data_IF_373213876678
#
_entry.id   IF_373213876678
#
_cell.length_a   1.000
_cell.length_b   1.000
_cell.length_c   1.000
_cell.angle_alpha   90.00
_cell.angle_beta   90.00
_cell.angle_gamma   90.00
#
_symmetry.space_group_name_H-M   'P 1'
#
loop_
_entity.id
_entity.type
_entity.pdbx_description
1 polymer ?
#
# COMPACT_ATOMS: atom_id res chain seq x y z
N UNK A 1 -11.05 16.38 -1.12
CA UNK A 1 -11.94 17.66 -0.66
C UNK A 1 -12.30 18.77 -2.26
N UNK A 2 -10.98 18.56 -3.25
CA UNK A 2 -11.48 19.24 -4.24
C UNK A 2 -11.98 18.15 -5.26
N UNK A 3 -11.47 17.04 -5.85
CA UNK A 3 -12.44 16.23 -6.50
C UNK A 3 -14.21 15.89 -5.87
N UNK A 4 -14.08 16.25 -4.80
CA UNK A 4 -15.37 15.91 -3.17
C UNK A 4 -15.78 17.08 -4.21
N UNK A 5 -15.62 18.30 -3.90
CA UNK A 5 -16.28 19.29 -4.28
C UNK A 5 -16.88 19.67 -5.90
N UNK A 6 -16.00 18.98 -6.26
CA UNK A 6 -16.58 18.89 -7.95
C UNK A 6 -17.19 17.62 -8.58
N UNK A 7 -17.61 16.61 -7.30
CA UNK A 7 -17.93 15.44 -7.50
C UNK A 7 -16.96 14.80 -8.54
N UNK A 8 -15.87 14.96 -8.73
CA UNK A 8 -15.01 13.93 -9.18
C UNK A 8 -14.78 12.37 -8.68
N UNK A 9 -15.12 11.03 -9.30
CA UNK A 9 -14.41 10.12 -8.57
C UNK A 9 -13.02 9.83 -9.10
N UNK A 10 -12.28 8.91 -8.02
CA UNK A 10 -10.94 8.93 -8.27
C UNK A 10 -10.40 8.06 -7.96
N UNK A 11 -9.33 7.47 -8.63
CA UNK A 11 -8.46 6.26 -8.51
C UNK A 11 -7.48 6.40 -7.42
N UNK A 12 -7.12 5.68 -6.71
CA UNK A 12 -5.51 5.52 -5.68
C UNK A 12 -4.69 4.61 -6.87
N UNK A 13 -3.35 4.76 -7.40
CA UNK A 13 -2.67 4.13 -7.89
C UNK A 13 -1.59 4.12 -7.74
N UNK A 14 -0.29 3.27 -8.05
CA UNK A 14 0.92 3.11 -7.98
C UNK A 14 1.54 3.35 -9.21
N UNK A 15 3.34 3.05 -8.61
CA UNK A 15 4.30 3.24 -9.69
C UNK A 15 4.29 1.87 -9.54
N UNK A 16 5.79 1.51 -8.97
CA UNK A 16 6.56 0.04 -8.69
C UNK A 16 6.98 0.04 -7.15
N UNK A 17 6.00 0.28 -6.37
CA UNK A 17 6.46 0.22 -5.00
C UNK A 17 5.79 -0.82 -4.48
N UNK A 18 6.29 -1.47 -3.51
CA UNK A 18 6.17 -2.86 -2.59
C UNK A 18 4.83 -2.44 -1.64
N UNK A 19 4.22 -3.84 -1.06
CA UNK A 19 3.42 -3.65 -0.14
C UNK A 19 3.69 -2.70 0.77
N UNK A 20 4.38 -2.70 1.40
CA UNK A 20 4.34 -1.38 2.31
C UNK A 20 4.11 -0.01 1.91
N UNK A 21 4.12 0.51 1.01
CA UNK A 21 3.57 1.64 -0.02
C UNK A 21 1.82 1.39 -0.17
N UNK A 22 1.74 0.17 -0.48
CA UNK A 22 0.02 -0.42 -1.01
C UNK A 22 -0.41 -0.65 0.21
N UNK A 23 0.38 -0.76 1.42
CA UNK A 23 -0.80 -0.20 2.74
C UNK A 23 -1.03 0.83 3.32
N UNK A 24 -0.06 1.57 2.61
CA UNK A 24 -0.38 2.75 2.86
C UNK A 24 -1.77 3.64 1.84
N UNK A 25 -1.58 3.30 0.72
CA UNK A 25 -2.25 3.58 -0.46
C UNK A 25 -3.48 2.97 -0.03
N UNK A 26 -3.82 1.78 0.47
CA UNK A 26 -5.33 1.33 0.82
C UNK A 26 -5.65 2.08 2.17
N UNK A 27 -4.71 2.16 3.02
CA UNK A 27 -5.11 3.08 4.16
C UNK A 27 -5.52 4.59 3.49
N UNK A 28 -4.87 4.78 2.94
CA UNK A 28 -5.22 6.75 1.96
C UNK A 28 -6.75 6.34 1.17
N UNK A 29 -7.30 5.65 0.59
CA UNK A 29 -8.59 4.51 -0.18
C UNK A 29 -9.18 4.36 0.37
N UNK A 30 -9.54 4.13 2.32
CA UNK A 30 -10.59 4.11 2.99
C UNK A 30 -10.86 5.74 3.27
N UNK A 31 -10.03 6.20 3.13
CA UNK A 31 -10.21 8.24 3.43
C UNK A 31 -11.06 8.51 3.43
N UNK A 32 -11.75 8.53 2.14
CA UNK A 32 -12.60 9.05 1.37
C UNK A 32 -13.59 8.35 0.40
N UNK A 33 -14.95 8.54 0.32
CA UNK A 33 -15.83 7.09 -0.17
C UNK A 33 -15.86 8.44 -1.73
N UNK A 34 -14.67 9.12 -2.02
CA UNK A 34 -14.78 9.42 -3.17
C UNK A 34 -13.57 8.64 -4.30
N UNK A 35 -13.11 7.90 -3.57
CA UNK A 35 -12.03 6.98 -4.17
C UNK A 35 -12.33 5.32 -4.44
N UNK A 36 -12.90 5.23 -5.55
CA UNK A 36 -14.18 4.03 -5.96
C UNK A 36 -13.33 3.19 -6.85
N UNK A 37 -11.53 3.48 -7.22
CA UNK A 37 -11.17 2.77 -7.87
C UNK A 37 -9.74 2.29 -7.44
N UNK A 38 -9.58 1.59 -7.52
CA UNK A 38 -7.81 0.99 -6.55
C UNK A 38 -6.70 0.24 -7.91
N UNK A 39 -5.93 0.85 -8.49
CA UNK A 39 -4.51 0.03 -9.04
C UNK A 39 -3.35 -0.51 -8.10
N UNK A 40 -4.03 -1.34 -7.08
CA UNK A 40 -2.36 -1.57 -6.35
C UNK A 40 -1.92 -3.34 -6.82
N UNK A 41 -1.56 -3.29 -7.91
CA UNK A 41 -1.10 -4.72 -8.57
C UNK A 41 0.28 -5.07 -8.66
N UNK A 42 0.90 -4.16 -8.45
CA UNK A 42 2.58 -4.13 -9.10
C UNK A 42 3.58 -4.49 -7.55
N UNK A 43 2.90 -4.62 -6.57
CA UNK A 43 3.70 -5.51 -5.34
C UNK A 43 3.59 -6.64 -6.01
N UNK A 44 2.75 -7.18 -6.40
CA UNK A 44 2.67 -8.68 -7.19
C UNK A 44 3.26 -9.13 -8.38
N UNK A 45 3.88 -7.90 -8.85
CA UNK A 45 4.91 -8.20 -9.92
C UNK A 45 6.25 -8.45 -9.23
N UNK A 46 6.54 -8.23 -8.02
CA UNK A 46 8.08 -8.56 -7.60
C UNK A 46 8.43 -9.88 -7.42
N UNK A 47 9.46 -9.81 -7.39
CA UNK A 47 10.37 -11.71 -7.42
C UNK A 47 10.07 -12.25 -6.00
N UNK A 48 10.38 -11.16 -4.79
CA UNK A 48 10.84 -11.29 -3.71
C UNK A 48 10.15 -9.84 -3.04
N UNK A 49 9.33 -10.30 -2.28
CA UNK A 49 8.91 -9.37 -1.08
C UNK A 49 8.95 -8.98 0.27
N UNK A 50 9.59 -8.28 0.40
CA UNK A 50 10.35 -8.29 1.97
C UNK A 50 9.11 -7.58 3.40
N UNK A 51 7.82 -7.44 2.46
CA UNK A 51 7.63 -7.10 3.82
C UNK A 51 7.00 -7.94 5.43
N UNK A 52 6.96 -7.51 6.47
CA UNK A 52 6.33 -8.04 6.93
C UNK A 52 4.72 -7.14 7.34
N UNK A 53 3.77 -8.40 7.64
CA UNK A 53 2.57 -7.33 8.04
C UNK A 53 2.11 -6.97 6.49
N UNK A 54 1.34 -5.79 6.55
CA UNK A 54 0.64 -5.16 5.67
C UNK A 54 -0.39 -5.59 5.19
N UNK A 55 -1.20 -4.91 3.69
CA UNK A 55 -2.08 -5.51 2.81
C UNK A 55 -1.94 -7.36 3.03
N UNK A 56 -2.85 -7.80 2.79
CA UNK A 56 -3.34 -9.32 2.16
C UNK A 56 -4.54 -8.74 0.42
N UNK A 57 -3.44 -9.65 -0.37
CA UNK A 57 -4.51 -9.89 -1.59
C UNK A 57 -5.14 -11.12 -1.20
N UNK A 58 -6.16 -11.02 -1.33
CA UNK A 58 -7.40 -12.25 -1.04
C UNK A 58 -7.76 -12.77 -2.51
N UNK A 59 -8.33 -13.57 -2.92
CA UNK A 59 -9.33 -13.90 -3.60
C UNK A 59 -10.20 -12.98 -4.49
N UNK A 60 -10.14 -13.22 -5.87
CA UNK A 60 -10.87 -12.02 -6.72
C UNK A 60 -10.81 -10.36 -7.04
N UNK A 61 -9.05 -10.14 -6.28
CA UNK A 61 -8.16 -8.95 -6.33
C UNK A 61 -9.10 -8.10 -4.85
N UNK A 62 -9.65 -8.83 -4.08
CA UNK A 62 -9.94 -8.43 -2.84
C UNK A 62 -9.07 -8.05 -2.09
N UNK A 63 -8.50 -6.73 -1.50
CA UNK A 63 -7.11 -6.25 -0.48
C UNK A 63 -8.27 -6.36 0.82
N UNK A 64 -7.58 -6.82 1.98
CA UNK A 64 -7.68 -6.74 3.47
C UNK A 64 -6.22 -5.96 4.12
N UNK A 65 -6.92 -4.88 4.61
CA UNK A 65 -5.92 -4.16 5.64
C UNK A 65 -5.77 -4.75 6.55
N UNK A 66 -4.56 -4.34 7.30
CA UNK A 66 -4.16 -4.69 8.30
C UNK A 66 -5.24 -3.92 9.63
N UNK A 67 -5.48 -4.42 10.77
CA UNK A 67 -5.69 -4.19 11.71
C UNK A 67 -4.54 -3.15 13.02
N UNK A 68 -5.16 -2.45 13.66
CA UNK A 68 -4.20 -1.84 14.91
C UNK A 68 -3.89 -0.67 14.63
N UNK A 69 -2.97 -0.41 15.46
CA UNK A 69 -2.14 1.46 15.12
C UNK A 69 -1.34 1.18 14.24
N UNK A 70 -1.40 2.49 13.29
CA UNK A 70 -0.02 2.44 12.55
C UNK A 70 -0.33 1.85 10.75
N UNK A 71 0.55 1.75 10.72
CA UNK A 71 0.51 1.51 8.80
C UNK A 71 0.27 -0.21 9.21
N UNK A 72 0.70 -0.87 10.29
CA UNK A 72 0.72 -2.44 9.94
C UNK A 72 1.32 -3.67 9.48
N UNK A 73 2.31 -2.87 8.74
CA UNK A 73 3.50 -3.36 7.63
C UNK A 73 4.90 -2.48 8.09
N UNK A 74 5.90 -3.68 7.70
CA UNK A 74 7.32 -2.86 7.97
C UNK A 74 8.60 -3.96 6.99
N UNK A 75 9.57 -3.57 7.43
CA UNK A 75 10.35 -4.54 6.73
C UNK A 75 11.38 -5.17 7.07
N UNK A 76 11.68 -6.26 7.46
CA UNK A 76 12.46 -7.12 8.03
C UNK A 76 13.75 -6.52 8.19
N UNK A 77 14.69 -6.26 9.50
CA UNK A 77 15.73 -5.71 9.77
C UNK A 77 17.02 -6.95 8.79
N UNK A 78 16.81 -8.20 9.01
CA UNK A 78 17.60 -8.81 8.19
C UNK A 78 17.74 -8.33 6.94
N UNK A 79 16.45 -8.24 6.28
CA UNK A 79 16.42 -7.61 4.70
C UNK A 79 17.09 -5.99 4.93
N UNK A 80 16.67 -5.15 5.44
CA UNK A 80 17.53 -3.66 5.27
C UNK A 80 19.09 -4.05 5.55
N UNK A 81 19.41 -4.52 6.07
CA UNK A 81 21.41 -4.94 6.64
C UNK A 81 21.52 -5.47 4.91
N UNK A 82 20.99 -5.78 4.07
CA UNK A 82 21.51 -5.90 2.74
C UNK A 82 21.42 -4.89 1.50
N UNK A 83 20.77 -3.88 2.08
CA UNK A 83 21.01 -3.02 0.91
C UNK A 83 21.97 -1.62 1.71
N UNK A 84 21.87 -0.33 0.32
CA UNK A 84 22.78 0.28 0.65
C UNK A 84 22.05 1.22 2.04
N UNK A 85 23.00 1.74 3.18
CA UNK A 85 22.27 2.46 3.80
C UNK A 85 23.58 3.39 4.79
N UNK A 86 22.63 5.13 4.91
CA UNK A 86 23.69 5.90 5.08
C UNK A 86 23.83 6.40 6.73
N UNK A 87 24.82 6.18 7.60
CA UNK A 87 24.88 6.10 9.24
C UNK A 87 25.30 7.92 9.32
N UNK A 88 24.69 8.37 10.16
CA UNK A 88 24.81 9.93 10.51
C UNK A 88 25.32 9.65 11.77
#
# INVERSE_FOLDING_TARGET
RLAEAAGIKLQVGAMIESRLAMTAFAHFACSSPQIVHYDFDTALMFREDPVTGGIRYEKNGVIRLPEGPGLGATIDEQWLNRMEAIHF
#
